data_IF_741521196940
#
_entry.id   IF_741521196940
#
_cell.length_a   1.000
_cell.length_b   1.000
_cell.length_c   1.000
_cell.angle_alpha   90.00
_cell.angle_beta   90.00
_cell.angle_gamma   90.00
#
_symmetry.space_group_name_H-M   'P 1'
#
loop_
_entity.id
_entity.type
_entity.pdbx_description
1 polymer ?
#
# COMPACT_ATOMS: atom_id res chain seq x y z
N UNK A 1 -16.14 -9.10 -8.57
CA UNK A 1 -15.09 -9.74 -7.67
C UNK A 1 -14.58 -11.20 -7.91
N UNK A 2 -13.27 -11.54 -8.72
CA UNK A 2 -12.96 -13.46 -8.55
C UNK A 2 -12.48 -13.32 -6.90
N UNK A 3 -12.11 -14.74 -6.85
CA UNK A 3 -11.64 -15.30 -6.04
C UNK A 3 -10.20 -15.37 -5.91
N UNK A 4 -9.68 -15.38 -7.42
CA UNK A 4 -8.30 -14.98 -7.99
C UNK A 4 -7.71 -13.42 -7.33
N UNK A 5 -8.57 -12.15 -7.85
CA UNK A 5 -7.81 -11.19 -7.35
C UNK A 5 -7.37 -10.93 -6.20
N UNK A 6 -8.43 -11.47 -4.96
CA UNK A 6 -7.80 -11.23 -3.67
C UNK A 6 -6.36 -12.21 -3.25
N UNK A 7 -6.69 -13.36 -3.87
CA UNK A 7 -5.05 -14.42 -4.21
C UNK A 7 -4.17 -13.85 -4.36
N UNK A 8 -4.56 -12.67 -5.75
CA UNK A 8 -2.97 -11.92 -6.12
C UNK A 8 -2.61 -11.05 -5.62
N UNK A 9 -3.65 -10.24 -4.69
CA UNK A 9 -3.19 -9.25 -4.31
C UNK A 9 -2.63 -9.66 -2.25
N UNK A 10 -3.07 -10.30 -2.11
CA UNK A 10 -2.55 -10.79 -1.08
C UNK A 10 -0.94 -11.42 -1.10
N UNK A 11 -0.66 -11.67 -2.14
CA UNK A 11 0.82 -12.58 -3.04
C UNK A 11 1.20 -11.51 -3.05
N UNK A 12 1.12 -10.27 -3.43
CA UNK A 12 1.60 -9.26 -3.50
C UNK A 12 1.69 -8.37 -1.82
N UNK A 13 1.34 -8.19 -1.22
CA UNK A 13 1.47 -7.75 -0.12
C UNK A 13 2.67 -8.84 0.71
N UNK A 14 2.82 -10.70 1.10
CA UNK A 14 3.42 -10.61 1.19
C UNK A 14 4.61 -11.08 1.01
N UNK A 15 4.98 -10.87 -0.39
CA UNK A 15 5.83 -10.77 -0.80
C UNK A 15 7.08 -9.77 -1.64
N UNK A 16 5.85 -8.82 -1.32
CA UNK A 16 6.99 -7.15 -1.37
C UNK A 16 6.97 -6.37 0.12
N UNK A 17 7.98 -6.10 0.52
CA UNK A 17 8.87 -5.94 1.93
C UNK A 17 8.18 -4.75 2.04
N UNK A 18 7.53 -3.60 1.41
CA UNK A 18 6.92 -2.49 1.30
C UNK A 18 5.87 -2.56 -0.17
N UNK A 19 4.88 -2.40 0.38
CA UNK A 19 3.37 -2.17 -0.45
C UNK A 19 2.62 -1.12 -0.54
N UNK A 20 2.02 -0.57 -1.62
CA UNK A 20 1.35 0.92 -1.16
C UNK A 20 0.68 0.70 -2.59
N UNK A 21 -0.88 0.22 -1.85
CA UNK A 21 -1.74 1.06 -3.26
C UNK A 21 -2.03 2.56 -3.31
N UNK A 22 -1.95 2.89 -4.47
CA UNK A 22 -2.13 4.36 -4.85
C UNK A 22 -2.71 4.27 -5.84
N UNK A 23 -3.71 6.35 -5.56
CA UNK A 23 -3.72 6.98 -7.42
C UNK A 23 -2.96 7.98 -7.46
N UNK A 24 -2.73 8.28 -9.01
CA UNK A 24 -1.51 9.39 -9.34
C UNK A 24 -2.39 10.45 -8.94
N UNK A 25 -3.47 11.20 -8.53
CA UNK A 25 -3.91 12.48 -8.71
C UNK A 25 -3.96 12.75 -6.85
N UNK A 26 -4.03 11.20 -6.07
CA UNK A 26 -3.78 11.76 -4.79
C UNK A 26 -3.53 11.85 -3.99
N UNK A 27 -3.11 13.53 -3.71
CA UNK A 27 -2.07 14.20 -2.70
C UNK A 27 -1.92 13.17 -1.65
N UNK A 28 -2.47 12.78 -0.59
CA UNK A 28 -2.31 11.87 0.45
C UNK A 28 -0.88 10.37 -0.33
N UNK A 29 -1.26 10.01 -1.37
CA UNK A 29 -0.78 8.98 -2.00
C UNK A 29 0.99 9.87 -2.06
N UNK A 30 0.82 10.91 -2.47
CA UNK A 30 2.57 11.71 -2.87
C UNK A 30 2.99 11.55 -1.98
N UNK A 31 2.33 12.04 -0.60
CA UNK A 31 3.10 12.37 0.80
C UNK A 31 3.77 10.75 0.85
N UNK A 32 2.66 9.97 1.42
CA UNK A 32 2.89 8.73 0.99
C UNK A 32 4.46 8.29 0.40
N UNK A 33 4.27 8.20 -0.52
CA UNK A 33 5.88 7.92 -1.87
C UNK A 33 6.44 8.97 -2.05
N UNK A 34 6.69 10.06 -1.32
CA UNK A 34 7.48 10.49 -1.05
C UNK A 34 8.70 9.96 0.73
N UNK A 35 7.62 9.77 1.89
CA UNK A 35 8.11 9.42 2.96
C UNK A 35 9.14 7.81 2.49
N UNK A 36 7.99 7.09 1.98
CA UNK A 36 8.58 6.18 1.91
C UNK A 36 9.50 5.73 0.94
N UNK A 37 10.21 6.81 0.06
CA UNK A 37 11.09 6.71 -1.16
C UNK A 37 12.18 7.26 -0.50
N UNK A 38 12.23 7.52 0.82
CA UNK A 38 13.30 8.52 1.48
C UNK A 38 13.90 7.11 2.43
N UNK A 39 13.40 6.15 2.77
CA UNK A 39 13.73 5.69 3.56
C UNK A 39 13.78 4.01 3.16
N UNK A 40 13.10 3.64 1.78
CA UNK A 40 13.07 2.45 0.88
C UNK A 40 12.62 2.45 -0.27
N UNK A 41 13.58 3.21 -1.06
CA UNK A 41 13.27 3.33 -2.46
C UNK A 41 12.80 2.50 -3.35
N UNK A 42 13.06 1.38 -2.89
CA UNK A 42 12.79 -0.42 -3.53
C UNK A 42 11.27 -0.53 -3.12
N UNK A 43 10.41 0.65 -2.87
CA UNK A 43 8.90 -0.41 -2.72
C UNK A 43 7.96 -0.18 -3.39
N UNK A 44 7.13 -1.22 -3.74
CA UNK A 44 6.70 -1.78 -4.73
C UNK A 44 4.97 -0.56 -4.68
N UNK A 45 4.71 0.10 -5.61
CA UNK A 45 3.85 0.80 -5.37
C UNK A 45 3.16 0.83 -7.31
N UNK A 46 1.90 0.35 -6.38
CA UNK A 46 0.32 0.12 -7.41
C UNK A 46 -0.31 1.11 -7.51
N UNK A 47 -0.10 1.84 -8.83
CA UNK A 47 -1.33 3.00 -8.72
C UNK A 47 -2.63 2.27 -9.51
N UNK A 48 -3.71 2.43 -8.91
CA UNK A 48 -5.07 1.80 -9.28
C UNK A 48 -5.84 2.31 -10.32
N UNK A 49 -5.19 3.74 -10.60
CA UNK A 49 -6.05 4.23 -11.66
C UNK A 49 -5.52 4.14 -12.76
N UNK A 50 -4.52 3.35 -12.76
CA UNK A 50 -3.47 3.29 -14.20
C UNK A 50 -3.55 1.62 -14.88
N UNK A 51 -4.39 0.98 -14.45
CA UNK A 51 -4.44 -0.70 -14.61
C UNK A 51 -6.14 -0.87 -14.50
N UNK A 52 -6.21 -1.94 -15.45
CA UNK A 52 -7.39 -2.26 -16.08
C UNK A 52 -8.26 -2.74 -14.28
N UNK A 53 -7.50 -3.63 -13.81
CA UNK A 53 -8.34 -4.27 -12.51
C UNK A 53 -8.25 -3.39 -11.06
N UNK A 54 -7.82 -2.12 -11.28
CA UNK A 54 -7.72 -1.57 -10.10
C UNK A 54 -8.58 -1.34 -9.50
N UNK A 55 -10.31 -0.91 -9.75
CA UNK A 55 -10.92 -1.09 -9.10
C UNK A 55 -11.46 -2.06 -8.21
N UNK A 56 -10.97 -3.71 -9.16
CA UNK A 56 -11.36 -4.56 -8.40
C UNK A 56 -10.27 -5.18 -7.10
N UNK A 57 -9.08 -4.52 -7.50
CA UNK A 57 -7.89 -4.83 -6.43
C UNK A 57 -8.38 -3.60 -5.37
N UNK A 58 -9.17 -2.90 -5.63
CA UNK A 58 -9.30 -1.80 -4.54
C UNK A 58 -10.41 -2.64 -3.91
N UNK A 59 -10.99 -3.18 -4.44
CA UNK A 59 -12.60 -3.66 -3.56
C UNK A 59 -11.82 -4.54 -2.73
N UNK A 60 -10.83 -6.29 -3.22
CA UNK A 60 -10.37 -6.67 -2.43
C UNK A 60 -9.20 -6.43 -1.38
N UNK A 61 -8.45 -4.79 -1.31
CA UNK A 61 -8.07 -4.04 -0.55
C UNK A 61 -8.95 -4.08 0.60
N UNK A 62 -10.08 -3.58 0.02
CA UNK A 62 -11.35 -2.94 1.10
C UNK A 62 -11.24 -4.39 2.02
N UNK A 63 -11.86 -5.75 1.17
CA UNK A 63 -11.99 -6.81 2.01
C UNK A 63 -10.78 -7.16 2.58
N UNK A 64 -9.37 -7.70 2.66
CA UNK A 64 -8.37 -7.86 3.39
C UNK A 64 -8.19 -7.12 4.73
N UNK A 65 -8.34 -5.42 4.72
CA UNK A 65 -7.98 -4.63 5.65
C UNK A 65 -9.00 -4.00 6.19
N UNK A 66 -9.94 -3.96 5.70
CA UNK A 66 -11.17 -2.69 6.02
C UNK A 66 -11.14 -1.75 5.32
N UNK A 67 -9.70 -1.27 4.76
CA UNK A 67 -9.64 -0.51 4.08
C UNK A 67 -10.11 0.48 2.71
N UNK A 68 -10.68 0.90 2.13
CA UNK A 68 -11.32 1.11 0.86
C UNK A 68 -10.36 2.27 0.16
N UNK A 69 -9.68 3.29 1.39
CA UNK A 69 -9.40 4.56 1.02
C UNK A 69 -7.90 3.96 0.36
N UNK A 70 -7.15 4.82 -0.74
CA UNK A 70 -6.04 5.21 -0.78
C UNK A 70 -5.41 6.42 -0.54
N UNK A 71 -3.76 6.27 0.28
CA UNK A 71 -3.21 5.22 0.32
C UNK A 71 -3.28 3.82 1.24
N UNK A 72 -3.06 2.94 0.55
CA UNK A 72 -2.78 1.20 1.46
C UNK A 72 -1.95 0.86 1.38
N UNK A 73 -1.18 1.12 2.82
CA UNK A 73 -0.08 0.48 3.11
C UNK A 73 0.38 -0.39 3.96
N UNK A 74 1.33 -1.58 3.24
CA UNK A 74 1.82 -3.07 3.94
C UNK A 74 3.33 -2.53 4.00
N UNK A 75 3.75 -3.02 5.46
CA UNK A 75 5.33 -3.52 5.83
C UNK A 75 5.45 -4.71 6.00
N UNK A 76 6.44 -5.48 5.10
CA UNK A 76 6.32 -6.73 5.48
C UNK A 76 5.33 -8.03 6.00
N UNK A 77 4.32 -7.27 4.73
CA UNK A 77 2.61 -8.06 4.78
C UNK A 77 2.20 -7.75 5.91
N UNK A 78 2.18 -6.86 7.28
CA UNK A 78 1.41 -6.12 7.69
C UNK A 78 0.82 -4.72 7.56
N UNK A 79 -0.43 -4.42 7.51
CA UNK A 79 -1.08 -3.53 7.47
C UNK A 79 -0.54 -2.77 8.05
N UNK A 80 -0.52 -1.84 7.85
CA UNK A 80 -0.37 0.04 8.13
C UNK A 80 -1.44 0.59 8.53
N UNK A 81 -1.61 1.03 7.56
CA UNK A 81 -3.38 2.16 6.77
C UNK A 81 -2.67 2.88 6.11
N UNK A 82 -3.45 4.29 6.23
CA UNK A 82 -3.27 5.50 5.29
C UNK A 82 -2.16 6.14 5.92
N UNK A 83 -2.08 7.09 4.77
CA UNK A 83 -1.27 8.57 4.94
C UNK A 83 -0.91 8.79 6.27
N UNK A 84 -2.03 8.94 6.80
CA UNK A 84 -2.06 9.49 8.61
C UNK A 84 -0.97 8.46 9.46
N UNK A 85 -1.64 7.26 9.63
CA UNK A 85 -1.26 6.18 10.28
C UNK A 85 0.36 6.07 9.84
N UNK A 86 0.85 5.89 8.88
CA UNK A 86 2.65 6.19 8.46
C UNK A 86 2.99 7.42 9.25
N UNK A 87 2.59 8.78 8.54
CA UNK A 87 3.38 9.30 9.18
C UNK A 87 3.33 9.42 10.79
N UNK A 88 2.58 8.86 11.67
CA UNK A 88 2.23 9.02 12.95
C UNK A 88 3.47 7.54 13.50
N UNK A 89 3.67 6.84 12.50
CA UNK A 89 4.53 5.65 13.41
C UNK A 89 6.53 6.61 12.95
N UNK A 90 6.79 8.14 12.29
CA UNK A 90 7.66 8.11 12.16
C UNK A 90 8.84 7.24 11.61
N UNK A 91 9.93 8.32 11.02
CA UNK A 91 11.25 7.52 10.09
C UNK A 91 12.03 6.28 10.40
N UNK A 92 11.81 6.30 12.06
CA UNK A 92 12.53 5.53 12.61
C UNK A 92 11.93 3.91 12.38
N UNK A 93 10.66 4.18 13.42
CA UNK A 93 9.98 2.75 13.49
C UNK A 93 9.66 2.86 12.08
N UNK A 94 9.26 3.04 10.58
CA UNK A 94 9.06 2.69 9.74
C UNK A 94 10.38 1.76 9.28
N UNK A 95 11.99 2.25 9.35
CA UNK A 95 12.87 1.65 9.12
C UNK A 95 12.83 0.27 9.64
N UNK A 96 12.81 0.55 11.29
CA UNK A 96 12.64 -1.08 12.25
C UNK A 96 12.01 -1.59 11.86
N UNK A 97 10.53 -1.53 11.21
CA UNK A 97 9.75 -2.52 10.43
C UNK A 97 9.86 -3.28 8.91
N UNK A 98 10.79 -2.34 8.28
CA UNK A 98 11.53 -3.21 7.29
C UNK A 98 12.70 -4.33 7.27
N UNK A 99 13.39 -3.77 8.42
CA UNK A 99 15.11 -4.60 8.93
C UNK A 99 16.21 -3.50 8.53
#
# INVERSE_FOLDING_TARGET
MSQQTISEVEQLIKTKPVFVASKTYCPYCSATKKLINEIYPEAYILELDTIEDGSEIQDALAKITGQRTVPNVFIKGKHIGGNSDLQALGKDKIKSLIG
#
